data_IF_752343678792
#
_entry.id   IF_752343678792
#
_cell.length_a   1.000
_cell.length_b   1.000
_cell.length_c   1.000
_cell.angle_alpha   90.00
_cell.angle_beta   90.00
_cell.angle_gamma   90.00
#
_symmetry.space_group_name_H-M   'P 1'
#
loop_
_entity.id
_entity.type
_entity.pdbx_description
1 polymer ?
#
# COMPACT_ATOMS: atom_id res chain seq x y z
N UNK A 1 2.06 13.71 -3.07
CA UNK A 1 2.06 14.53 -4.36
C UNK A 1 3.00 14.09 -4.80
N UNK A 2 3.69 13.96 -6.41
CA UNK A 2 4.74 13.11 -6.86
C UNK A 2 5.50 13.79 -7.22
N UNK A 3 7.36 13.46 -7.69
CA UNK A 3 7.95 13.86 -7.94
C UNK A 3 8.14 13.90 -9.73
N UNK A 4 8.28 14.84 -10.36
CA UNK A 4 8.86 14.64 -11.87
C UNK A 4 9.08 13.40 -12.20
N UNK A 5 8.46 12.73 -13.32
CA UNK A 5 8.69 11.36 -13.95
C UNK A 5 7.98 9.55 -12.68
N UNK A 6 7.82 10.26 -11.63
CA UNK A 6 7.35 9.50 -10.91
C UNK A 6 5.59 9.36 -11.32
N UNK A 7 5.42 7.94 -11.82
CA UNK A 7 3.95 8.01 -12.88
C UNK A 7 3.24 6.53 -11.62
N UNK A 8 1.81 6.79 -11.65
CA UNK A 8 0.46 6.01 -10.83
C UNK A 8 0.51 5.05 -11.36
N UNK A 9 1.01 3.82 -10.85
CA UNK A 9 0.69 2.17 -11.28
C UNK A 9 -0.66 1.66 -10.47
N UNK A 10 -1.51 1.94 -9.91
CA UNK A 10 -2.47 1.78 -9.52
C UNK A 10 -2.49 2.51 -7.72
N UNK A 11 -3.81 2.56 -7.16
CA UNK A 11 -4.55 3.09 -6.29
C UNK A 11 -5.67 2.47 -5.43
N UNK A 12 -5.32 2.13 -4.36
CA UNK A 12 -6.49 0.97 -3.64
C UNK A 12 -6.99 2.03 -2.55
N UNK A 13 -8.10 1.68 -2.08
CA UNK A 13 -8.96 2.42 -0.99
C UNK A 13 -9.70 1.23 -0.07
N UNK A 14 -8.60 1.34 1.27
CA UNK A 14 -9.12 1.09 2.73
C UNK A 14 -10.30 1.85 2.79
N UNK A 15 -10.94 1.60 4.57
CA UNK A 15 -11.97 1.98 5.13
C UNK A 15 -11.71 3.84 4.77
N UNK A 16 -10.59 4.15 5.62
CA UNK A 16 -10.64 5.95 5.52
C UNK A 16 -9.04 5.96 5.41
N UNK A 17 -8.28 5.43 4.81
CA UNK A 17 -7.18 4.96 3.91
C UNK A 17 -6.62 5.24 2.67
N UNK A 18 -5.82 5.20 2.54
CA UNK A 18 -6.03 4.77 0.71
C UNK A 18 -4.29 4.56 0.53
N UNK A 19 -3.82 3.70 -0.42
CA UNK A 19 -2.50 3.99 -0.84
C UNK A 19 -2.37 3.60 -2.31
N UNK A 20 -1.55 4.02 -2.58
CA UNK A 20 -0.73 4.61 -3.62
C UNK A 20 0.54 3.92 -4.16
N UNK A 21 0.10 3.02 -5.36
CA UNK A 21 1.72 2.74 -5.86
C UNK A 21 1.99 3.24 -6.96
N UNK A 22 3.34 3.83 -7.09
CA UNK A 22 3.68 4.83 -8.05
C UNK A 22 5.31 3.84 -8.42
N UNK A 23 5.81 4.21 -9.36
CA UNK A 23 6.75 3.69 -10.17
C UNK A 23 8.28 3.84 -9.22
N UNK A 24 7.91 4.59 -7.98
CA UNK A 24 9.10 4.63 -7.14
C UNK A 24 8.88 4.77 -5.75
N UNK A 25 7.75 4.34 -5.41
CA UNK A 25 7.57 4.46 -4.20
C UNK A 25 5.87 4.20 -3.40
N UNK A 26 5.62 3.24 -3.12
CA UNK A 26 4.24 3.37 -2.41
C UNK A 26 3.99 4.74 -1.15
N UNK A 27 3.12 5.01 -1.53
CA UNK A 27 2.16 6.08 -0.53
C UNK A 27 1.06 5.71 -0.03
N UNK A 28 1.17 5.81 1.63
CA UNK A 28 -0.15 5.93 2.43
C UNK A 28 -0.78 6.87 2.92
N UNK A 29 -1.99 6.71 2.82
CA UNK A 29 -2.49 8.14 3.04
C UNK A 29 -3.44 8.28 4.48
N UNK A 30 -3.11 8.19 5.37
CA UNK A 30 -3.87 8.27 6.32
C UNK A 30 -4.75 9.35 6.75
N UNK A 31 -6.39 9.29 6.87
CA UNK A 31 -7.28 10.38 6.79
C UNK A 31 -7.31 10.45 8.47
N UNK A 32 -7.07 11.44 8.68
CA UNK A 32 -7.43 11.81 10.80
C UNK A 32 -8.14 12.78 10.98
N UNK A 33 -8.84 12.87 12.24
CA UNK A 33 -10.11 13.79 12.83
C UNK A 33 -11.53 13.51 12.38
N UNK A 34 -11.91 13.91 13.39
CA UNK A 34 -14.07 13.69 12.56
C UNK A 34 -14.11 14.40 11.45
N UNK A 35 -13.72 15.38 10.84
CA UNK A 35 -13.99 16.27 10.17
C UNK A 35 -12.90 15.65 8.72
N UNK A 36 -12.14 14.89 8.59
CA UNK A 36 -11.29 14.26 7.60
C UNK A 36 -10.60 14.98 6.86
N UNK A 37 -10.20 16.54 7.55
CA UNK A 37 -9.91 17.08 6.65
C UNK A 37 -8.12 16.98 7.02
N UNK A 38 -7.57 16.47 7.96
CA UNK A 38 -6.34 16.15 8.42
C UNK A 38 -5.69 14.97 7.36
N UNK A 39 -4.72 15.27 7.04
CA UNK A 39 -4.26 14.09 6.26
C UNK A 39 -2.52 14.39 6.52
N UNK A 40 -2.14 12.72 6.75
CA UNK A 40 -1.01 12.00 6.73
C UNK A 40 -0.19 11.09 5.61
N UNK A 41 0.33 11.95 5.16
CA UNK A 41 1.27 11.17 3.84
C UNK A 41 2.25 10.41 4.09
N UNK A 42 2.84 9.19 4.34
CA UNK A 42 3.78 8.37 4.19
C UNK A 42 4.19 8.21 3.04
N UNK A 43 5.43 8.05 3.07
CA UNK A 43 6.02 7.31 1.49
C UNK A 43 7.10 6.57 2.28
N UNK A 44 6.76 5.35 1.44
CA UNK A 44 7.32 4.25 1.40
C UNK A 44 8.28 3.75 0.47
N UNK A 45 9.63 4.19 0.40
CA UNK A 45 10.12 3.38 -1.15
C UNK A 45 10.60 1.95 -1.49
N UNK A 46 10.39 1.10 -2.31
CA UNK A 46 10.59 0.33 -2.61
C UNK A 46 11.93 -0.70 -2.29
N UNK A 47 12.41 0.06 -2.74
CA UNK A 47 13.97 0.02 -2.37
C UNK A 47 14.68 -0.17 -0.69
N UNK A 48 13.73 -0.21 0.39
CA UNK A 48 13.67 0.02 1.85
C UNK A 48 13.34 -0.97 2.60
N UNK A 49 12.12 -1.73 1.28
CA UNK A 49 11.32 -3.29 1.72
C UNK A 49 12.75 -4.22 1.73
N UNK A 50 12.44 -4.94 3.07
CA UNK A 50 13.36 -6.27 3.12
C UNK A 50 12.30 -8.01 2.78
N UNK A 51 11.21 -7.58 2.75
CA UNK A 51 10.34 -8.54 2.22
C UNK A 51 8.96 -8.34 2.13
N UNK A 52 7.94 -9.13 1.84
CA UNK A 52 6.41 -8.66 1.89
C UNK A 52 5.85 -9.83 1.72
N UNK A 53 4.42 -10.09 2.39
CA UNK A 53 3.49 -10.76 1.98
C UNK A 53 2.12 -10.07 1.47
N UNK A 54 1.79 -11.00 1.03
CA UNK A 54 0.48 -10.81 0.68
C UNK A 54 -1.03 -11.95 0.95
N UNK A 55 -1.70 -11.89 1.11
CA UNK A 55 -2.96 -12.46 1.88
C UNK A 55 -4.00 -12.02 1.12
N UNK A 56 -4.95 -13.30 1.15
CA UNK A 56 -6.24 -13.01 0.86
C UNK A 56 -7.13 -12.90 2.26
N UNK A 57 -7.97 -12.00 2.51
CA UNK A 57 -8.75 -12.21 3.51
C UNK A 57 -9.56 -13.76 3.23
N UNK A 58 -10.09 -14.44 4.39
CA UNK A 58 -11.12 -15.85 4.14
C UNK A 58 -12.55 -15.56 3.18
N UNK A 59 -12.80 -16.93 3.14
CA UNK A 59 -13.96 -16.87 2.68
C UNK A 59 -15.22 -16.00 2.12
N UNK A 60 -15.83 -14.94 3.15
CA UNK A 60 -16.32 -14.04 3.48
C UNK A 60 -16.06 -12.67 3.17
N UNK A 61 -14.83 -12.37 3.41
CA UNK A 61 -14.72 -10.84 3.39
C UNK A 61 -13.45 -10.78 2.67
N UNK A 62 -14.30 -9.87 1.02
CA UNK A 62 -13.49 -9.30 0.26
C UNK A 62 -12.18 -8.58 0.37
N UNK A 63 -11.48 -8.80 1.11
CA UNK A 63 -10.46 -7.85 1.66
C UNK A 63 -8.53 -8.59 1.56
N UNK A 64 -7.81 -7.23 1.26
CA UNK A 64 -6.45 -8.25 1.17
C UNK A 64 -5.66 -7.28 2.04
N UNK A 65 -4.56 -8.47 2.10
CA UNK A 65 -3.41 -7.39 3.20
C UNK A 65 -2.01 -7.37 2.50
N UNK A 66 -1.37 -6.38 2.50
CA UNK A 66 0.05 -6.44 2.29
C UNK A 66 0.88 -6.26 3.69
N UNK A 67 1.45 -6.94 3.90
CA UNK A 67 2.44 -6.99 5.09
C UNK A 67 3.97 -6.27 4.44
N UNK A 68 4.50 -5.36 4.61
CA UNK A 68 5.91 -4.94 4.09
C UNK A 68 6.71 -4.88 5.24
N UNK A 69 8.03 -5.41 5.29
CA UNK A 69 9.12 -5.20 6.30
C UNK A 69 9.86 -4.58 6.05
N UNK A 70 10.43 -3.29 6.66
CA UNK A 70 11.44 -1.87 6.30
C UNK A 70 12.60 -2.34 7.77
N UNK A 71 13.61 -2.00 6.93
CA UNK A 71 14.68 -1.74 7.92
C UNK A 71 14.99 -1.40 8.83
N UNK A 72 14.90 -0.82 10.02
CA UNK A 72 14.46 0.11 10.89
C UNK A 72 13.29 0.69 10.94
N UNK A 73 12.30 0.50 10.33
CA UNK A 73 10.69 1.09 10.97
C UNK A 73 10.03 -0.20 11.00
N UNK A 74 10.13 -1.32 10.80
CA UNK A 74 9.83 -2.47 10.97
C UNK A 74 8.59 -2.77 10.17
N UNK A 75 7.53 -3.61 10.79
CA UNK A 75 6.04 -4.19 10.02
C UNK A 75 5.62 -2.68 9.39
N UNK A 76 5.08 -2.69 8.06
CA UNK A 76 3.73 -2.18 7.80
C UNK A 76 2.96 -2.92 7.17
N UNK A 77 1.84 -2.94 7.42
CA UNK A 77 0.48 -3.36 7.51
C UNK A 77 -0.73 -2.19 6.59
N UNK A 78 -0.78 -2.99 5.41
CA UNK A 78 -2.05 -2.50 4.61
C UNK A 78 -3.15 -3.41 3.90
N UNK A 79 -4.18 -2.69 4.39
CA UNK A 79 -5.43 -3.94 4.47
C UNK A 79 -6.02 -2.72 3.21
N UNK A 80 -6.74 -3.26 2.25
CA UNK A 80 -7.08 -3.02 0.84
C UNK A 80 -8.49 -3.48 1.02
N UNK A 81 -9.94 -2.85 0.50
CA UNK A 81 -11.01 -3.55 1.07
C UNK A 81 -11.80 -3.70 -0.63
N UNK A 82 -12.66 -4.51 -0.65
CA UNK A 82 -13.11 -5.01 -1.98
C UNK A 82 -12.08 -5.98 -2.62
N UNK A 83 -13.08 -6.69 -4.05
CA UNK A 83 -12.28 -7.38 -4.97
C UNK A 83 -10.80 -7.28 -5.69
N UNK A 84 -9.62 -7.43 -4.58
CA UNK A 84 -8.35 -7.05 -4.72
C UNK A 84 -8.09 -8.38 -5.39
N UNK A 85 -7.59 -7.95 -6.45
CA UNK A 85 -6.86 -9.38 -7.05
C UNK A 85 -5.07 -9.36 -6.45
N UNK A 86 -5.45 -10.49 -5.40
CA UNK A 86 -4.07 -10.80 -4.50
C UNK A 86 -2.78 -11.09 -5.86
N UNK A 87 -2.69 -11.60 -6.79
CA UNK A 87 -1.96 -12.41 -7.76
C UNK A 87 -1.16 -11.02 -8.50
N UNK A 88 -2.28 -10.30 -8.71
CA UNK A 88 -2.08 -9.15 -9.59
C UNK A 88 -1.18 -7.74 -8.21
N UNK A 89 -1.54 -8.10 -7.23
CA UNK A 89 -1.39 -7.10 -6.38
C UNK A 89 0.55 -7.85 -5.79
N UNK A 90 0.79 -8.85 -5.62
CA UNK A 90 1.80 -9.65 -5.48
C UNK A 90 2.96 -9.51 -6.78
N UNK A 91 2.27 -9.81 -8.03
CA UNK A 91 3.49 -9.15 -8.92
C UNK A 91 3.49 -7.74 -9.12
N UNK A 92 2.75 -6.97 -8.98
CA UNK A 92 2.50 -5.65 -8.39
C UNK A 92 3.60 -5.06 -7.91
N UNK A 93 3.92 -5.29 -6.57
CA UNK A 93 4.70 -5.26 -5.39
C UNK A 93 6.03 -6.09 -5.72
N UNK A 94 6.00 -6.95 -6.24
CA UNK A 94 7.36 -8.07 -6.85
C UNK A 94 8.08 -7.29 -7.99
N UNK A 95 7.48 -6.59 -8.61
CA UNK A 95 8.11 -5.80 -9.53
C UNK A 95 8.81 -4.67 -9.29
N UNK A 96 8.60 -4.43 -7.83
CA UNK A 96 10.03 -3.10 -7.98
C UNK A 96 10.49 -3.36 -6.42
N UNK A 97 10.23 -4.49 -5.65
CA UNK A 97 10.92 -4.87 -4.63
C UNK A 97 12.51 -5.79 -5.38
N UNK A 98 11.88 -6.53 -6.21
CA UNK A 98 13.04 -7.68 -6.64
C UNK A 98 13.82 -7.10 -8.24
#
# INVERSE_FOLDING_TARGET
MMVTGEELLSAFKGARDYVVFSNKRLIAVNVQGMTGKKRDYTSLPYSKVQSFSVETAGTFDLDAELDLWFSGLGKVRLEFKGKVDVRALSQLIASYVL
#
